data_IF_603883715681
#
_entry.id   IF_603883715681
#
_cell.length_a   1.000
_cell.length_b   1.000
_cell.length_c   1.000
_cell.angle_alpha   90.00
_cell.angle_beta   90.00
_cell.angle_gamma   90.00
#
_symmetry.space_group_name_H-M   'P 1'
#
loop_
_entity.id
_entity.type
_entity.pdbx_description
1 polymer ?
#
# COMPACT_ATOMS: atom_id res chain seq x y z
N UNK A 1 5.76 35.06 -2.51
CA UNK A 1 5.06 33.79 -2.27
C UNK A 1 6.27 32.66 -1.14
N UNK A 2 5.59 32.79 0.03
CA UNK A 2 5.89 32.04 1.20
C UNK A 2 6.14 30.59 1.13
N UNK A 3 7.37 29.83 1.54
CA UNK A 3 7.39 28.75 1.82
C UNK A 3 6.81 28.01 2.09
N UNK A 4 5.84 28.40 2.77
CA UNK A 4 4.79 27.77 3.90
C UNK A 4 3.29 27.84 2.95
N UNK A 5 3.18 28.85 1.92
CA UNK A 5 2.27 28.88 1.23
C UNK A 5 2.26 27.56 -0.02
N UNK A 6 3.45 27.28 -0.49
CA UNK A 6 3.80 25.95 -1.59
C UNK A 6 3.45 24.79 -1.02
N UNK A 7 3.97 24.78 0.18
CA UNK A 7 4.11 23.30 1.16
C UNK A 7 2.39 23.51 1.43
N UNK A 8 1.13 24.66 1.86
CA UNK A 8 0.28 24.12 1.92
C UNK A 8 -0.49 23.63 0.97
N UNK A 9 -0.16 24.26 -0.47
CA UNK A 9 -0.64 23.86 -1.63
C UNK A 9 -0.54 22.49 -2.35
N UNK A 10 0.83 22.01 -1.79
CA UNK A 10 1.13 20.36 -1.76
C UNK A 10 0.14 19.54 -1.35
N UNK A 11 -0.36 20.10 0.30
CA UNK A 11 -0.62 18.81 1.42
C UNK A 11 -2.75 19.10 0.80
N UNK A 12 -2.55 20.24 0.10
CA UNK A 12 -4.14 20.76 0.20
C UNK A 12 -4.86 20.49 1.54
N UNK A 13 -6.27 20.51 0.87
CA UNK A 13 -7.62 20.49 1.64
C UNK A 13 -8.16 19.28 2.26
N UNK A 14 -8.87 19.31 3.90
CA UNK A 14 -10.25 18.52 3.95
C UNK A 14 -11.19 18.62 3.29
N UNK A 15 -11.55 17.24 2.79
CA UNK A 15 -13.08 17.54 2.16
C UNK A 15 -14.05 18.26 2.71
N UNK A 16 -14.44 17.84 3.79
CA UNK A 16 -15.46 18.23 5.09
C UNK A 16 -15.56 19.94 5.34
N UNK A 17 -14.19 20.83 4.80
CA UNK A 17 -14.20 21.61 4.90
C UNK A 17 -13.20 21.97 6.28
N UNK A 18 -12.41 22.86 6.27
CA UNK A 18 -10.79 23.29 7.41
C UNK A 18 -9.68 24.15 6.45
N UNK A 19 -9.06 24.11 7.25
CA UNK A 19 -7.43 24.29 6.93
C UNK A 19 -6.38 22.96 6.97
N UNK A 20 -5.47 23.24 6.05
CA UNK A 20 -4.50 22.17 5.97
C UNK A 20 -3.88 21.73 7.22
N UNK A 21 -3.67 22.57 8.45
CA UNK A 21 -3.25 22.09 9.57
C UNK A 21 -4.53 21.19 10.38
N UNK A 22 -5.37 20.89 9.98
CA UNK A 22 -6.27 20.20 10.31
C UNK A 22 -6.33 18.73 10.03
N UNK A 23 -5.99 18.78 8.85
CA UNK A 23 -5.84 17.32 7.73
C UNK A 23 -4.78 16.75 8.31
N UNK A 24 -3.62 17.84 8.33
CA UNK A 24 -2.51 16.94 8.82
C UNK A 24 -2.63 16.21 10.63
N UNK A 25 -3.52 17.06 11.24
CA UNK A 25 -3.22 16.41 12.46
C UNK A 25 -4.40 15.03 12.49
N UNK A 26 -5.58 15.27 12.02
CA UNK A 26 -6.10 14.42 11.51
C UNK A 26 -5.44 12.98 10.67
N UNK A 27 -4.73 13.43 10.06
CA UNK A 27 -3.89 12.01 8.96
C UNK A 27 -3.17 11.32 9.84
N UNK A 28 -2.42 12.52 11.21
CA UNK A 28 -1.24 11.64 12.02
C UNK A 28 -2.24 10.85 13.05
N UNK A 29 -3.57 11.06 14.02
CA UNK A 29 -4.63 10.70 14.29
C UNK A 29 -5.03 9.32 13.59
N UNK A 30 -5.31 9.65 12.39
CA UNK A 30 -5.44 8.03 12.18
C UNK A 30 -4.38 6.86 11.62
N UNK A 31 -3.44 7.83 10.87
CA UNK A 31 -1.90 7.08 11.06
C UNK A 31 -1.42 6.38 12.44
N UNK A 32 -1.42 7.00 13.42
CA UNK A 32 -1.08 6.37 14.73
C UNK A 32 -2.10 5.45 15.44
N UNK A 33 -3.57 5.26 15.29
CA UNK A 33 -4.40 4.46 15.40
C UNK A 33 -4.30 3.04 14.59
N UNK A 34 -4.01 3.36 13.44
CA UNK A 34 -3.91 2.02 12.21
C UNK A 34 -2.39 1.77 12.81
N UNK A 35 -1.18 2.24 12.97
CA UNK A 35 -0.07 2.06 12.78
C UNK A 35 -0.01 1.32 14.89
N UNK A 36 -0.86 1.55 15.12
CA UNK A 36 -0.69 1.29 16.66
C UNK A 36 -1.30 -0.54 16.78
N UNK A 37 -2.63 0.02 16.03
CA UNK A 37 -3.20 -1.64 16.07
C UNK A 37 -2.69 -2.30 15.06
N UNK A 38 -1.96 -2.10 14.51
CA UNK A 38 -1.10 -3.29 13.54
C UNK A 38 0.19 -3.66 14.19
N UNK A 39 0.89 -2.71 14.95
CA UNK A 39 1.57 -3.19 15.66
C UNK A 39 1.22 -4.08 17.09
N UNK A 40 -0.09 -4.01 17.05
CA UNK A 40 -0.54 -4.95 18.51
C UNK A 40 -0.98 -6.21 18.22
N UNK A 41 -1.71 -6.12 17.11
CA UNK A 41 -1.78 -7.57 16.33
C UNK A 41 -0.67 -8.47 15.87
N UNK A 42 0.59 -7.71 15.54
CA UNK A 42 1.30 -8.58 14.98
C UNK A 42 2.60 -8.69 16.22
N UNK A 43 2.08 -8.07 17.66
CA UNK A 43 3.01 -8.33 19.02
C UNK A 43 2.21 -9.96 19.25
N UNK A 44 1.08 -9.84 19.45
CA UNK A 44 0.03 -11.05 20.05
C UNK A 44 0.21 -12.12 18.91
N UNK A 45 0.67 -12.08 17.87
CA UNK A 45 0.89 -13.26 16.91
C UNK A 45 2.16 -13.80 17.11
N UNK A 46 3.24 -12.38 17.00
CA UNK A 46 4.60 -13.04 16.88
C UNK A 46 5.52 -13.44 18.22
N UNK A 47 4.92 -12.76 19.66
CA UNK A 47 5.15 -12.99 20.76
C UNK A 47 6.81 -12.75 20.86
N UNK A 48 7.30 -11.45 20.64
CA UNK A 48 8.35 -11.12 20.40
C UNK A 48 9.53 -11.15 21.77
N UNK A 49 10.39 -11.33 21.84
CA UNK A 49 11.61 -11.87 22.99
C UNK A 49 12.24 -10.02 23.37
N UNK A 50 12.22 -9.29 22.29
CA UNK A 50 13.05 -8.31 22.46
C UNK A 50 11.97 -7.58 22.12
N UNK A 51 10.65 -7.10 22.69
CA UNK A 51 9.49 -6.24 22.70
C UNK A 51 9.65 -4.86 22.36
N UNK A 52 10.76 -4.00 22.72
CA UNK A 52 11.40 -2.51 22.96
C UNK A 52 11.58 -2.81 21.20
N UNK A 53 12.16 -3.06 21.10
CA UNK A 53 12.60 -3.11 19.30
C UNK A 53 11.31 -3.57 18.32
N UNK A 54 10.97 -5.02 19.36
CA UNK A 54 10.07 -4.92 17.85
C UNK A 54 9.03 -3.98 17.34
N UNK A 55 8.21 -3.13 18.49
CA UNK A 55 7.28 -2.40 18.64
C UNK A 55 8.48 -1.46 17.62
N UNK A 56 9.25 -0.83 18.62
CA UNK A 56 10.02 0.28 17.73
C UNK A 56 10.39 0.35 16.07
N UNK A 57 10.62 -1.12 15.51
CA UNK A 57 10.69 -0.93 14.26
C UNK A 57 9.18 -1.21 13.57
N UNK A 58 8.48 -2.18 14.27
CA UNK A 58 6.75 -1.33 13.54
C UNK A 58 6.57 -0.22 13.49
N UNK A 59 6.51 0.09 14.50
CA UNK A 59 5.58 1.80 14.64
C UNK A 59 6.91 2.43 13.49
N UNK A 60 8.15 2.38 13.46
CA UNK A 60 8.98 2.94 12.77
C UNK A 60 8.86 2.76 10.91
N UNK A 61 8.12 1.44 10.75
CA UNK A 61 7.93 1.03 9.20
C UNK A 61 6.25 1.50 8.66
N UNK A 62 5.21 1.05 10.13
CA UNK A 62 3.93 1.45 9.92
C UNK A 62 3.41 2.36 9.70
N UNK A 63 3.94 3.49 10.56
CA UNK A 63 3.57 5.17 10.60
C UNK A 63 3.53 6.05 9.86
N UNK A 64 4.57 6.06 9.06
CA UNK A 64 4.85 6.98 7.96
C UNK A 64 3.48 6.24 6.79
N UNK A 65 3.39 5.07 6.71
CA UNK A 65 2.28 4.26 5.82
C UNK A 65 0.83 4.86 6.05
N UNK A 66 0.79 4.67 7.41
CA UNK A 66 -0.97 4.45 7.86
C UNK A 66 -1.32 6.50 7.93
N UNK A 67 -0.06 7.07 8.15
CA UNK A 67 -0.64 8.71 8.25
C UNK A 67 -0.91 9.15 6.75
N UNK A 68 0.31 8.23 5.81
CA UNK A 68 -0.32 8.75 4.07
C UNK A 68 -1.16 8.15 4.06
N UNK A 69 -1.97 7.26 4.24
CA UNK A 69 -3.06 6.50 3.92
C UNK A 69 -4.22 7.25 4.77
N UNK A 70 -4.35 7.89 5.76
CA UNK A 70 -5.41 8.78 6.42
C UNK A 70 -5.10 9.78 5.72
N UNK A 71 -4.16 10.71 5.10
CA UNK A 71 -3.88 11.87 4.61
C UNK A 71 -5.20 11.66 3.40
N UNK A 72 -4.66 10.11 2.72
CA UNK A 72 -5.25 9.63 1.18
C UNK A 72 -6.93 10.20 1.01
N UNK A 73 -6.73 9.44 2.29
CA UNK A 73 -8.74 9.23 2.77
C UNK A 73 -9.13 10.73 3.14
N UNK A 74 -8.40 11.61 3.46
CA UNK A 74 -9.20 12.73 3.79
C UNK A 74 -9.38 14.06 2.97
N UNK A 75 -8.12 14.04 2.16
CA UNK A 75 -7.71 15.46 1.66
C UNK A 75 -8.71 15.75 0.31
N UNK A 76 -8.87 16.58 -0.12
CA UNK A 76 -9.64 16.75 -1.27
C UNK A 76 -8.92 17.07 -2.72
N UNK A 77 -8.26 16.28 -3.43
CA UNK A 77 -7.55 16.27 -4.55
C UNK A 77 -7.50 17.62 -5.33
N UNK A 78 -8.81 17.99 -5.17
CA UNK A 78 -9.00 19.62 -6.27
C UNK A 78 -8.15 20.60 -5.72
N UNK A 79 -7.95 20.42 -4.34
CA UNK A 79 -7.38 21.58 -3.59
C UNK A 79 -6.16 21.53 -3.71
N UNK A 80 -5.27 20.02 -4.14
CA UNK A 80 -3.65 20.02 -4.23
C UNK A 80 -3.15 20.64 -5.48
N UNK A 81 -2.34 21.68 -5.76
CA UNK A 81 -1.53 22.45 -7.01
C UNK A 81 -0.62 21.41 -7.35
N UNK A 82 -1.36 21.01 -9.03
CA UNK A 82 -0.64 20.30 -10.03
C UNK A 82 -1.35 18.88 -9.97
N UNK A 83 -2.86 18.75 -9.00
CA UNK A 83 -3.23 17.20 -9.55
C UNK A 83 -4.16 16.86 -10.82
N UNK A 84 -3.63 15.86 -11.46
CA UNK A 84 -4.18 15.32 -12.61
C UNK A 84 -5.68 15.39 -12.84
N UNK A 85 -6.49 16.09 -13.12
CA UNK A 85 -7.84 16.45 -13.08
C UNK A 85 -8.63 15.21 -13.42
N UNK A 86 -8.24 13.98 -14.05
CA UNK A 86 -9.24 12.71 -14.30
C UNK A 86 -7.57 11.67 -14.16
N UNK A 87 -7.23 11.17 -13.14
CA UNK A 87 -6.52 10.22 -12.91
C UNK A 87 -7.02 8.87 -13.46
N UNK A 88 -8.32 8.53 -13.29
CA UNK A 88 -8.95 7.06 -13.92
C UNK A 88 -8.84 7.45 -15.35
N UNK A 89 -8.33 8.24 -16.21
CA UNK A 89 -8.25 8.28 -17.60
C UNK A 89 -6.65 8.78 -17.98
N UNK A 90 -5.90 8.56 -17.14
CA UNK A 90 -4.51 8.18 -17.14
C UNK A 90 -4.15 6.83 -18.20
N UNK A 91 -3.20 7.68 -18.90
CA UNK A 91 -2.82 5.91 -19.53
C UNK A 91 -1.89 5.34 -18.45
N UNK A 92 -1.43 5.91 -17.35
CA UNK A 92 -0.74 4.83 -16.78
C UNK A 92 -1.90 4.44 -15.79
N UNK A 93 -2.98 4.84 -15.56
CA UNK A 93 -4.35 3.84 -14.30
C UNK A 93 -4.63 2.90 -15.44
N UNK A 94 -4.80 2.91 -16.59
CA UNK A 94 -5.25 2.15 -17.89
C UNK A 94 -3.82 0.92 -17.74
N UNK A 95 -2.52 1.27 -17.66
CA UNK A 95 -1.62 0.17 -17.66
C UNK A 95 -1.66 -0.65 -15.77
N UNK A 96 -2.22 0.47 -14.80
CA UNK A 96 -2.02 -0.49 -13.85
C UNK A 96 -3.68 -1.41 -13.75
N UNK A 97 -4.86 -0.92 -14.48
CA UNK A 97 -5.75 -1.39 -14.31
C UNK A 97 -5.71 -2.77 -14.94
N UNK A 98 -4.99 -2.82 -16.13
CA UNK A 98 -4.74 -3.91 -17.22
C UNK A 98 -3.99 -5.17 -16.45
N UNK A 99 -2.35 -4.39 -15.70
CA UNK A 99 -1.79 -5.10 -15.18
C UNK A 99 -2.29 -6.14 -13.69
N UNK A 100 -3.26 -5.20 -13.15
CA UNK A 100 -3.58 -5.59 -11.72
C UNK A 100 -4.45 -7.10 -12.03
N UNK A 101 -5.27 -6.61 -13.83
CA UNK A 101 -5.96 -8.03 -13.96
C UNK A 101 -5.25 -9.15 -14.69
N UNK A 102 -4.23 -8.72 -15.26
CA UNK A 102 -3.37 -10.08 -15.94
C UNK A 102 -2.79 -10.69 -15.00
N UNK A 103 -2.40 -9.58 -13.41
CA UNK A 103 -1.80 -10.65 -12.47
C UNK A 103 -2.54 -11.19 -11.64
N UNK A 104 -3.53 -11.05 -11.28
CA UNK A 104 -4.71 -11.70 -10.67
C UNK A 104 -4.80 -12.87 -11.68
N UNK A 105 -5.67 -12.65 -12.93
CA UNK A 105 -5.51 -14.31 -13.26
C UNK A 105 -4.64 -14.84 -13.46
N UNK A 106 -3.17 -14.80 -13.57
CA UNK A 106 -1.84 -15.41 -13.50
C UNK A 106 -1.80 -16.29 -12.43
N UNK A 107 -1.80 -15.55 -10.90
CA UNK A 107 -1.62 -15.90 -9.78
C UNK A 107 -2.78 -16.77 -9.16
N UNK A 108 -4.18 -16.61 -9.84
CA UNK A 108 -5.15 -17.39 -10.12
C UNK A 108 -5.11 -18.94 -10.18
N UNK A 109 -4.01 -18.87 -11.93
CA UNK A 109 -3.74 -20.17 -12.30
C UNK A 109 -2.61 -20.73 -11.33
N UNK A 110 -1.55 -19.90 -11.41
CA UNK A 110 -0.23 -20.67 -10.42
C UNK A 110 -0.54 -20.98 -9.01
N UNK A 111 -1.62 -20.43 -8.20
CA UNK A 111 -1.92 -20.85 -7.28
C UNK A 111 -2.77 -22.17 -7.27
N UNK A 112 -3.42 -21.99 -7.98
CA UNK A 112 -3.86 -23.68 -7.93
C UNK A 112 -3.08 -24.57 -8.90
N UNK A 113 -2.21 -24.14 -9.52
CA UNK A 113 -1.45 -25.33 -10.15
C UNK A 113 -0.49 -26.00 -9.03
N UNK A 114 -0.53 -25.02 -8.31
CA UNK A 114 0.99 -25.06 -7.51
C UNK A 114 0.56 -25.70 -6.27
N UNK A 115 -1.05 -25.84 -5.72
CA UNK A 115 -1.38 -26.32 -4.95
C UNK A 115 -1.57 -27.96 -5.42
N UNK A 116 -2.24 -28.24 -6.12
CA UNK A 116 -2.43 -29.66 -7.05
C UNK A 116 -0.49 -30.31 -7.29
N UNK A 117 0.20 -29.08 -7.35
CA UNK A 117 1.53 -29.90 -7.48
C UNK A 117 1.64 -30.46 -5.90
N UNK A 118 1.54 -29.91 -4.40
CA UNK A 118 2.68 -30.17 -3.44
C UNK A 118 0.82 -31.43 -3.48
N UNK A 119 0.11 -31.63 -3.61
CA UNK A 119 -0.82 -33.03 -3.33
C UNK A 119 0.35 -33.95 -3.91
N UNK A 120 1.10 -34.17 -4.39
CA UNK A 120 2.70 -35.14 -5.16
C UNK A 120 3.78 -34.82 -4.11
N UNK A 121 4.01 -33.70 -3.90
CA UNK A 121 5.28 -33.15 -3.37
C UNK A 121 5.27 -32.53 -2.02
N UNK A 122 6.12 -33.80 -1.61
CA UNK A 122 5.29 -33.15 0.25
C UNK A 122 6.71 -32.20 0.98
N UNK A 123 6.21 -31.25 0.69
CA UNK A 123 6.81 -30.01 1.03
C UNK A 123 6.52 -29.48 1.90
N UNK A 124 7.04 -29.66 3.55
CA UNK A 124 6.67 -28.87 4.38
C UNK A 124 7.30 -27.36 4.59
N UNK A 125 6.09 -26.42 4.71
CA UNK A 125 6.91 -25.16 4.84
C UNK A 125 5.82 -24.26 5.65
N UNK A 126 6.63 -23.35 6.73
CA UNK A 126 5.42 -22.81 7.46
C UNK A 126 4.77 -22.28 6.49
N UNK A 127 3.43 -21.60 7.47
CA UNK A 127 2.84 -20.65 6.71
C UNK A 127 2.85 -19.33 6.17
N UNK A 128 3.63 -18.83 7.42
CA UNK A 128 4.78 -17.46 7.32
C UNK A 128 5.27 -18.01 5.84
N UNK A 129 6.17 -18.89 5.85
CA UNK A 129 7.05 -18.76 4.53
C UNK A 129 6.51 -18.95 3.29
N UNK A 130 5.43 -19.59 3.25
CA UNK A 130 4.16 -19.75 1.93
C UNK A 130 3.16 -18.79 1.96
N UNK A 131 3.32 -17.87 2.73
CA UNK A 131 2.79 -16.04 2.50
C UNK A 131 3.44 -15.47 1.55
N UNK A 132 4.90 -15.04 2.55
CA UNK A 132 5.85 -14.43 1.77
C UNK A 132 6.17 -14.78 0.47
N UNK A 133 6.23 -15.82 0.08
CA UNK A 133 6.59 -16.42 -1.21
C UNK A 133 5.58 -16.40 -2.28
N UNK A 134 4.22 -16.09 -1.90
CA UNK A 134 3.15 -15.90 -2.56
C UNK A 134 3.45 -14.36 -2.93
N UNK A 135 2.83 -13.42 -1.61
CA UNK A 135 3.27 -12.19 -1.37
C UNK A 135 4.36 -11.36 -2.35
N UNK A 136 5.29 -11.94 -2.73
CA UNK A 136 6.64 -11.96 -3.54
C UNK A 136 6.50 -12.17 -4.79
N UNK A 137 6.04 -13.76 -5.13
CA UNK A 137 5.60 -13.66 -6.51
C UNK A 137 4.35 -12.46 -6.75
N UNK A 138 3.37 -12.41 -6.44
CA UNK A 138 2.50 -11.39 -6.64
C UNK A 138 3.01 -10.39 -6.97
N UNK A 139 4.33 -9.86 -5.93
CA UNK A 139 4.74 -8.51 -6.49
C UNK A 139 5.45 -8.25 -7.83
N UNK A 140 6.29 -9.80 -8.00
CA UNK A 140 7.32 -9.87 -9.00
C UNK A 140 6.10 -9.68 -10.21
N UNK A 141 5.37 -10.39 -10.56
CA UNK A 141 4.29 -10.61 -11.81
C UNK A 141 3.35 -9.45 -11.67
N UNK A 142 3.11 -8.62 -10.92
CA UNK A 142 2.70 -7.55 -10.91
C UNK A 142 3.70 -6.33 -11.88
N UNK A 143 4.96 -6.75 -11.04
CA UNK A 143 5.98 -5.57 -11.94
C UNK A 143 6.21 -5.98 -13.35
N UNK A 144 6.01 -7.63 -13.88
CA UNK A 144 6.38 -7.50 -14.94
C UNK A 144 4.89 -7.48 -15.96
N UNK A 145 4.10 -7.75 -15.64
CA UNK A 145 2.60 -7.32 -16.31
C UNK A 145 2.32 -6.11 -16.15
N UNK A 146 2.81 -4.92 -15.47
CA UNK A 146 2.99 -3.46 -15.57
C UNK A 146 3.84 -3.09 -16.32
N UNK A 147 5.14 -3.98 -16.80
CA UNK A 147 6.53 -3.37 -17.47
C UNK A 147 6.08 -4.04 -18.82
N UNK A 148 5.64 -4.97 -19.41
CA UNK A 148 4.85 -5.59 -20.77
C UNK A 148 3.60 -4.75 -21.14
N UNK A 149 2.93 -4.57 -20.29
CA UNK A 149 1.80 -3.49 -20.81
C UNK A 149 2.30 -2.07 -21.27
N UNK A 150 2.84 -1.53 -20.36
CA UNK A 150 3.47 -0.07 -20.63
C UNK A 150 4.41 -0.24 -21.82
N UNK A 151 5.19 -1.70 -21.97
CA UNK A 151 6.17 -1.38 -23.75
C UNK A 151 5.01 -1.79 -24.75
N UNK A 152 3.94 -2.20 -24.51
CA UNK A 152 3.17 -2.62 -25.53
C UNK A 152 1.90 -1.11 -26.26
N UNK A 153 1.66 -0.66 -25.48
CA UNK A 153 1.04 0.57 -25.37
C UNK A 153 1.55 2.23 -25.44
N UNK A 154 3.55 1.61 -25.85
CA UNK A 154 4.11 3.04 -26.46
C UNK A 154 4.14 2.90 -27.78
#
# INVERSE_FOLDING_TARGET
MTLAHKIAGQVGRPRHGGGTAALVAESIGIGLALSLTITGISYWVCQPDEVALFVGVFLACTLPMSIMAGWLVLVDRDTIDGATPEPELSVESQWYDQAVSSTFHFMLVASGAACMIFTWVDVQISAATAAMIVAATMMVVFGICYQVVKRREK
#
